data_IF_827950120560
#
_entry.id   IF_827950120560
#
_cell.length_a   1.000
_cell.length_b   1.000
_cell.length_c   1.000
_cell.angle_alpha   90.00
_cell.angle_beta   90.00
_cell.angle_gamma   90.00
#
_symmetry.space_group_name_H-M   'P 1'
#
loop_
_entity.id
_entity.type
_entity.pdbx_description
1 polymer ?
#
# COMPACT_ATOMS: atom_id res chain seq x y z
N UNK A 1 -7.39 -10.23 65.40
CA UNK A 1 -8.41 -10.25 64.06
C UNK A 1 -8.72 -8.72 64.66
N UNK A 2 -8.81 -7.70 63.17
CA UNK A 2 -9.73 -6.62 63.38
C UNK A 2 -10.94 -6.78 62.84
N UNK A 3 -11.89 -6.12 63.82
CA UNK A 3 -13.30 -6.23 63.15
C UNK A 3 -13.18 -5.38 62.51
N UNK A 4 -13.86 -5.51 61.03
CA UNK A 4 -14.21 -4.38 60.06
C UNK A 4 -15.45 -3.40 60.18
N UNK A 5 -14.99 -2.04 59.99
CA UNK A 5 -16.27 -0.97 60.80
C UNK A 5 -17.68 -1.16 60.14
N UNK A 6 -17.74 -2.40 58.77
CA UNK A 6 -18.68 -2.85 57.97
C UNK A 6 -19.79 -3.60 58.27
N UNK A 7 -18.88 -4.57 59.50
CA UNK A 7 -19.88 -5.27 60.40
C UNK A 7 -21.12 -4.72 61.20
N UNK A 8 -20.53 -3.35 61.43
CA UNK A 8 -21.28 -2.28 62.50
C UNK A 8 -22.44 -1.44 61.94
N UNK A 9 -23.08 -2.04 61.17
CA UNK A 9 -24.28 -1.32 60.12
C UNK A 9 -25.48 -2.17 59.80
N UNK A 10 -25.77 -3.63 60.76
CA UNK A 10 -26.65 -4.93 59.99
C UNK A 10 -27.89 -4.36 61.53
N UNK A 11 -29.09 -4.70 60.52
CA UNK A 11 -30.16 -4.88 61.04
C UNK A 11 -30.28 -5.44 62.74
N UNK A 12 -31.58 -4.92 63.28
CA UNK A 12 -31.33 -5.32 64.57
C UNK A 12 -31.73 -7.03 64.63
N UNK A 13 -32.36 -7.46 63.74
CA UNK A 13 -32.50 -8.76 63.82
C UNK A 13 -31.11 -9.46 62.84
N UNK A 14 -30.58 -8.96 62.08
CA UNK A 14 -29.29 -9.44 61.66
C UNK A 14 -27.83 -9.50 62.89
N UNK A 15 -27.79 -8.21 63.82
CA UNK A 15 -26.88 -8.17 64.84
C UNK A 15 -27.17 -9.06 66.51
N UNK A 16 -28.92 -9.83 66.49
CA UNK A 16 -29.12 -11.07 67.12
C UNK A 16 -28.75 -11.96 65.88
N UNK A 17 -28.71 -12.18 64.80
CA UNK A 17 -28.85 -13.50 63.83
C UNK A 17 -29.96 -14.00 63.87
N UNK A 18 -31.26 -13.38 63.65
CA UNK A 18 -32.70 -13.77 63.74
C UNK A 18 -32.81 -13.43 62.68
N UNK A 19 -34.18 -13.92 61.90
CA UNK A 19 -35.12 -13.54 60.94
C UNK A 19 -35.83 -12.72 61.33
N UNK A 20 -36.07 -11.34 60.19
CA UNK A 20 -37.32 -10.66 60.58
C UNK A 20 -38.61 -11.07 61.79
N UNK A 21 -38.72 -12.83 61.02
CA UNK A 21 -40.49 -13.19 61.59
C UNK A 21 -39.97 -13.52 63.04
N UNK A 22 -38.78 -14.16 63.25
CA UNK A 22 -38.29 -13.89 64.73
C UNK A 22 -39.36 -13.50 65.90
N UNK A 23 -39.84 -14.87 67.39
CA UNK A 23 -40.33 -14.78 67.99
C UNK A 23 -39.77 -13.71 69.31
N UNK A 24 -40.63 -13.28 70.72
CA UNK A 24 -39.65 -12.83 71.43
C UNK A 24 -38.74 -14.05 72.23
N UNK A 25 -39.50 -14.51 72.53
CA UNK A 25 -38.62 -15.94 73.68
C UNK A 25 -37.30 -16.40 72.45
N UNK A 26 -37.28 -16.08 70.92
CA UNK A 26 -36.69 -16.70 69.98
C UNK A 26 -35.41 -15.43 70.65
N UNK A 27 -35.88 -14.40 70.19
CA UNK A 27 -35.02 -12.78 70.83
C UNK A 27 -34.20 -13.01 72.24
N UNK A 28 -34.73 -13.48 72.87
CA UNK A 28 -33.95 -13.44 74.53
C UNK A 28 -33.18 -14.70 74.37
N UNK A 29 -33.42 -15.88 73.93
CA UNK A 29 -32.67 -16.61 73.93
C UNK A 29 -31.17 -16.31 72.95
N UNK A 30 -31.54 -16.34 71.87
CA UNK A 30 -30.37 -15.47 71.11
C UNK A 30 -29.48 -14.27 71.54
N UNK A 31 -29.84 -13.32 72.54
CA UNK A 31 -29.42 -12.56 73.45
C UNK A 31 -28.44 -12.68 74.32
N UNK A 32 -29.42 -14.03 75.05
CA UNK A 32 -28.24 -14.28 76.12
C UNK A 32 -27.06 -15.27 75.69
N UNK A 33 -27.22 -15.84 74.20
CA UNK A 33 -26.31 -16.58 73.90
C UNK A 33 -25.29 -15.78 73.31
N UNK A 34 -25.13 -14.79 72.44
CA UNK A 34 -24.36 -14.13 71.98
C UNK A 34 -23.94 -12.85 73.63
N UNK A 35 -24.28 -12.29 74.53
CA UNK A 35 -24.29 -11.32 75.59
C UNK A 35 -23.32 -12.97 75.93
N UNK A 36 -23.15 -13.71 76.63
CA UNK A 36 -21.73 -14.82 77.17
C UNK A 36 -20.82 -14.80 75.99
N UNK A 37 -20.81 -14.35 74.90
CA UNK A 37 -19.73 -14.33 74.23
C UNK A 37 -19.07 -13.10 73.81
N UNK A 38 -19.62 -12.04 74.50
CA UNK A 38 -19.03 -10.51 74.21
C UNK A 38 -19.36 -9.87 75.28
N UNK A 39 -19.74 -10.73 76.57
CA UNK A 39 -19.38 -10.04 77.91
C UNK A 39 -18.16 -9.24 77.93
N UNK A 40 -17.77 -7.84 78.47
CA UNK A 40 -16.57 -7.16 78.96
C UNK A 40 -15.88 -8.11 79.67
N UNK A 41 -16.87 -8.87 80.70
CA UNK A 41 -15.94 -9.20 81.88
C UNK A 41 -15.22 -11.09 81.80
N UNK A 42 -15.49 -10.78 80.21
CA UNK A 42 -14.86 -12.52 79.84
C UNK A 42 -13.85 -11.82 78.90
N UNK A 43 -13.03 -10.90 78.42
CA UNK A 43 -12.63 -10.09 77.56
C UNK A 43 -13.20 -10.02 75.92
N UNK A 44 -14.89 -10.19 76.17
CA UNK A 44 -15.59 -9.65 75.34
C UNK A 44 -15.55 -8.16 74.70
N UNK A 45 -15.59 -7.70 72.88
CA UNK A 45 -16.05 -6.44 72.84
C UNK A 45 -17.45 -5.87 73.40
N UNK A 46 -16.74 -4.65 74.30
CA UNK A 46 -18.05 -3.87 74.78
C UNK A 46 -18.84 -3.37 73.97
N UNK A 47 -18.15 -2.92 72.42
CA UNK A 47 -19.33 -2.46 71.54
C UNK A 47 -20.41 -3.06 70.76
N UNK A 48 -19.76 -4.06 70.58
CA UNK A 48 -20.63 -5.83 70.09
C UNK A 48 -21.63 -6.26 71.17
N UNK A 49 -21.42 -6.21 72.33
CA UNK A 49 -22.29 -6.13 73.68
C UNK A 49 -23.32 -4.81 73.91
N UNK A 50 -23.05 -3.64 73.70
CA UNK A 50 -23.72 -2.78 73.64
C UNK A 50 -24.90 -2.45 72.58
N UNK A 51 -24.65 -3.03 71.17
CA UNK A 51 -25.22 -3.17 70.25
C UNK A 51 -26.38 -4.07 70.28
N UNK A 52 -25.38 -5.68 70.93
CA UNK A 52 -26.71 -6.68 71.22
C UNK A 52 -28.10 -6.39 72.37
N UNK A 53 -27.42 -5.04 73.91
CA UNK A 53 -28.31 -4.68 74.32
C UNK A 53 -29.11 -4.25 73.90
N UNK A 54 -28.97 -3.02 72.78
CA UNK A 54 -29.52 -2.04 71.86
C UNK A 54 -30.96 -2.81 71.06
N UNK A 55 -30.60 -4.08 70.67
CA UNK A 55 -30.92 -4.87 69.64
C UNK A 55 -32.53 -5.48 70.10
N UNK A 56 -32.13 -5.61 71.39
CA UNK A 56 -32.66 -6.78 72.52
C UNK A 56 -33.85 -5.80 72.81
N UNK A 57 -33.53 -4.42 73.53
CA UNK A 57 -34.17 -3.54 74.21
C UNK A 57 -35.13 -3.30 72.91
N UNK A 58 -35.30 -3.23 71.69
CA UNK A 58 -35.92 -2.59 70.72
C UNK A 58 -36.88 -3.68 70.49
N UNK A 59 -36.43 -4.89 70.20
CA UNK A 59 -37.19 -5.86 69.50
C UNK A 59 -38.13 -6.70 70.82
N UNK A 60 -37.85 -6.01 71.92
CA UNK A 60 -38.34 -7.23 73.45
C UNK A 60 -39.53 -6.40 73.50
N UNK A 61 -39.98 -5.00 73.01
CA UNK A 61 -40.22 -4.13 73.57
C UNK A 61 -41.78 -4.26 72.60
N UNK A 62 -42.50 -4.83 72.59
CA UNK A 62 -44.07 -4.64 71.85
C UNK A 62 -44.11 -3.21 70.46
N UNK A 63 -44.08 -2.11 71.29
CA UNK A 63 -44.52 -1.01 70.68
C UNK A 63 -43.12 -0.48 69.89
N UNK A 64 -42.19 -1.15 70.15
CA UNK A 64 -40.45 -0.38 69.72
C UNK A 64 -40.38 -1.10 68.41
N UNK A 65 -40.50 -2.71 68.54
CA UNK A 65 -40.61 -3.99 67.37
C UNK A 65 -41.54 -3.62 66.19
N UNK A 66 -42.79 -3.07 66.58
CA UNK A 66 -43.57 -3.15 65.58
C UNK A 66 -43.45 -1.47 64.75
N UNK A 67 -42.93 -0.10 65.70
CA UNK A 67 -42.39 1.02 65.01
C UNK A 67 -40.92 0.46 64.21
N UNK A 68 -40.14 -0.47 64.84
CA UNK A 68 -39.21 -0.60 63.58
C UNK A 68 -39.41 -1.64 62.72
N UNK A 69 -40.38 -2.29 62.88
CA UNK A 69 -41.30 -3.43 61.35
C UNK A 69 -41.80 -2.74 60.46
N UNK A 70 -42.27 -1.76 61.09
CA UNK A 70 -43.54 -0.49 60.13
C UNK A 70 -42.03 -0.05 59.43
N UNK A 71 -41.06 0.68 59.80
CA UNK A 71 -40.05 1.54 58.98
C UNK A 71 -39.43 0.41 57.96
N UNK A 72 -39.09 -0.60 58.80
CA UNK A 72 -38.21 -1.52 57.82
C UNK A 72 -39.12 -1.69 56.61
N UNK A 73 -40.44 -2.41 56.73
CA UNK A 73 -41.29 -2.80 55.63
C UNK A 73 -41.43 -1.65 54.59
N UNK A 74 -41.56 -0.25 55.04
CA UNK A 74 -42.01 0.72 54.31
C UNK A 74 -40.12 1.36 53.20
N UNK A 75 -39.13 0.75 54.11
CA UNK A 75 -37.97 1.11 52.80
C UNK A 75 -37.33 -0.23 52.49
N UNK A 76 -37.96 -1.23 52.47
CA UNK A 76 -37.87 -2.26 51.89
C UNK A 76 -39.05 -2.07 50.03
N UNK A 77 -39.87 -1.35 50.56
CA UNK A 77 -41.28 -1.42 49.41
C UNK A 77 -40.55 0.06 48.62
N UNK A 78 -40.09 0.96 49.39
CA UNK A 78 -39.46 2.22 49.02
C UNK A 78 -37.98 1.66 47.90
N UNK A 79 -37.79 0.90 48.44
CA UNK A 79 -35.87 0.44 47.85
C UNK A 79 -36.38 -0.95 46.07
N UNK A 80 -38.04 -1.22 46.59
CA UNK A 80 -38.32 -1.86 45.23
C UNK A 80 -38.64 -1.16 44.27
N UNK A 81 -39.67 0.30 44.60
CA UNK A 81 -39.83 1.31 43.81
C UNK A 81 -39.12 1.85 42.96
N UNK A 82 -38.04 2.10 43.68
CA UNK A 82 -36.74 2.52 42.96
C UNK A 82 -36.03 2.03 42.24
N UNK A 83 -35.67 0.10 43.02
CA UNK A 83 -35.36 -0.15 41.73
C UNK A 83 -36.44 -0.59 39.93
N UNK A 84 -37.39 -0.67 40.45
CA UNK A 84 -38.88 -0.77 39.30
C UNK A 84 -38.59 0.66 38.34
N UNK A 85 -38.34 1.47 38.67
CA UNK A 85 -38.46 3.11 38.20
C UNK A 85 -36.85 2.95 37.33
N UNK A 86 -35.39 2.79 38.39
CA UNK A 86 -34.38 2.57 37.25
C UNK A 86 -34.51 1.48 36.29
N UNK A 87 -35.00 0.36 36.76
CA UNK A 87 -35.03 -0.49 35.45
C UNK A 87 -36.16 -0.05 34.04
N UNK A 88 -36.89 0.81 34.53
CA UNK A 88 -37.89 1.31 33.43
C UNK A 88 -36.70 2.56 32.64
N UNK A 89 -36.24 3.12 33.52
CA UNK A 89 -35.13 4.25 32.70
C UNK A 89 -34.28 3.73 31.75
N UNK A 90 -33.80 2.48 32.71
CA UNK A 90 -32.62 1.93 31.90
C UNK A 90 -33.08 0.82 30.60
N UNK A 91 -34.34 0.49 30.49
CA UNK A 91 -34.85 -0.25 29.39
C UNK A 91 -34.79 1.46 28.42
N UNK A 92 -35.36 1.91 28.65
CA UNK A 92 -35.55 3.29 27.76
C UNK A 92 -34.43 4.27 26.93
N UNK A 93 -32.98 4.09 28.18
CA UNK A 93 -32.08 3.98 27.76
C UNK A 93 -31.89 3.28 26.76
N UNK A 94 -31.46 2.04 26.68
CA UNK A 94 -31.08 0.84 25.99
C UNK A 94 -31.75 1.09 24.79
N UNK A 95 -32.98 1.54 24.64
CA UNK A 95 -33.93 1.43 23.30
C UNK A 95 -33.15 2.56 22.77
N UNK A 96 -33.25 3.67 23.27
CA UNK A 96 -32.41 4.86 22.61
C UNK A 96 -30.83 4.65 22.22
N UNK A 97 -29.75 4.25 22.90
CA UNK A 97 -28.68 3.64 22.44
C UNK A 97 -28.86 2.48 21.05
N UNK A 98 -29.62 1.69 21.16
CA UNK A 98 -30.22 0.84 19.90
C UNK A 98 -30.65 1.08 18.98
N UNK A 99 -31.66 2.37 18.75
CA UNK A 99 -31.95 3.04 18.03
C UNK A 99 -30.75 3.75 17.14
N UNK A 100 -30.07 4.55 18.19
CA UNK A 100 -28.96 5.36 17.68
C UNK A 100 -27.79 4.34 16.96
N UNK A 101 -27.33 3.90 17.76
CA UNK A 101 -26.55 2.28 16.70
C UNK A 101 -27.05 1.81 15.67
N UNK A 102 -28.33 1.31 15.71
CA UNK A 102 -29.19 1.50 13.81
C UNK A 102 -28.51 2.50 13.07
N UNK A 103 -29.23 3.23 13.31
CA UNK A 103 -28.96 5.07 12.74
C UNK A 103 -27.57 4.90 12.00
N UNK A 104 -26.96 4.95 12.52
CA UNK A 104 -24.88 4.87 12.36
C UNK A 104 -24.88 3.70 11.53
N UNK A 105 -25.41 3.01 11.50
CA UNK A 105 -24.77 1.96 11.34
C UNK A 105 -25.69 1.79 9.37
N UNK A 106 -27.13 2.59 9.44
CA UNK A 106 -27.47 2.80 8.47
C UNK A 106 -26.54 3.85 7.09
N UNK A 107 -26.34 4.37 8.14
CA UNK A 107 -25.41 5.89 7.47
C UNK A 107 -24.05 4.98 7.02
N UNK A 108 -23.35 4.81 7.82
CA UNK A 108 -22.07 4.15 7.30
C UNK A 108 -22.53 3.20 5.94
N UNK A 109 -23.03 2.35 6.48
CA UNK A 109 -23.40 1.11 4.73
C UNK A 109 -23.40 1.86 3.74
N UNK A 110 -24.54 3.31 4.05
CA UNK A 110 -24.70 4.32 2.66
C UNK A 110 -23.49 5.02 2.51
N UNK A 111 -22.82 5.47 3.12
CA UNK A 111 -21.36 5.84 3.11
C UNK A 111 -20.28 5.15 2.19
N UNK A 112 -20.27 3.74 3.02
CA UNK A 112 -19.31 2.86 2.59
C UNK A 112 -19.82 2.74 0.85
N UNK A 113 -20.92 1.94 0.71
CA UNK A 113 -21.81 2.16 -0.24
C UNK A 113 -21.06 3.03 -1.72
N UNK A 114 -21.93 4.21 -1.30
CA UNK A 114 -21.35 4.88 -2.30
C UNK A 114 -19.58 5.38 -2.61
N UNK A 115 -19.06 5.17 -1.20
CA UNK A 115 -17.35 5.17 -1.41
C UNK A 115 -16.81 4.86 -2.42
N UNK A 116 -17.51 3.01 -2.20
CA UNK A 116 -17.49 2.11 -3.06
C UNK A 116 -17.37 2.12 -4.69
N UNK A 117 -18.86 2.89 -4.74
CA UNK A 117 -18.88 2.87 -5.98
C UNK A 117 -17.65 3.68 -7.05
N UNK A 118 -17.31 4.87 -5.87
CA UNK A 118 -17.00 6.27 -6.72
C UNK A 118 -15.25 5.41 -6.84
N UNK A 119 -14.68 4.43 -5.89
CA UNK A 119 -13.46 3.63 -5.76
C UNK A 119 -13.35 2.88 -6.85
N UNK A 120 -14.36 1.98 -7.57
CA UNK A 120 -14.85 1.11 -8.47
C UNK A 120 -14.76 1.79 -9.53
N UNK A 121 -15.53 2.93 -9.73
CA UNK A 121 -15.67 4.26 -10.92
C UNK A 121 -14.04 4.41 -11.21
N UNK A 122 -13.42 5.32 -10.32
CA UNK A 122 -12.06 5.14 -10.42
C UNK A 122 -11.29 4.16 -11.03
N UNK A 123 -11.36 3.11 -10.43
CA UNK A 123 -10.16 1.61 -10.95
C UNK A 123 -11.01 1.57 -12.64
N UNK A 124 -12.30 1.81 -12.80
CA UNK A 124 -13.03 1.25 -14.24
C UNK A 124 -11.96 2.33 -15.09
N UNK A 125 -11.88 3.63 -14.74
CA UNK A 125 -11.13 4.72 -15.37
C UNK A 125 -9.90 4.90 -15.92
N UNK A 126 -9.19 4.18 -14.44
CA UNK A 126 -7.68 4.15 -14.86
C UNK A 126 -7.56 2.49 -15.78
N UNK A 127 -7.61 1.77 -15.55
CA UNK A 127 -7.64 0.52 -16.36
C UNK A 127 -8.11 0.72 -17.59
N UNK A 128 -8.68 1.66 -18.19
CA UNK A 128 -9.51 2.15 -19.35
C UNK A 128 -8.09 3.04 -20.24
N UNK A 129 -7.84 3.73 -18.97
CA UNK A 129 -6.61 4.57 -19.92
C UNK A 129 -5.63 3.70 -20.44
N UNK A 130 -5.00 2.93 -19.14
CA UNK A 130 -4.35 1.72 -19.55
C UNK A 130 -4.08 0.80 -20.74
N UNK A 131 -5.34 0.66 -21.30
CA UNK A 131 -5.84 -0.11 -22.10
C UNK A 131 -5.51 0.62 -23.42
N UNK A 132 -5.86 1.97 -23.89
CA UNK A 132 -5.49 2.93 -24.55
C UNK A 132 -4.33 3.35 -24.49
N UNK A 133 -3.26 3.19 -23.58
CA UNK A 133 -2.17 3.68 -23.92
C UNK A 133 -1.45 2.07 -24.60
N UNK A 134 -1.79 1.18 -23.87
CA UNK A 134 -1.01 -0.25 -24.75
C UNK A 134 -1.99 -0.48 -26.24
N UNK A 135 -3.07 0.28 -26.85
CA UNK A 135 -3.54 0.19 -27.57
C UNK A 135 -2.49 1.29 -28.60
N UNK A 136 -2.20 2.20 -27.80
CA UNK A 136 -1.10 3.08 -29.07
C UNK A 136 0.04 2.03 -28.87
N UNK A 137 1.01 2.22 -28.03
CA UNK A 137 2.15 1.51 -27.98
C UNK A 137 2.12 0.33 -29.20
N UNK A 138 0.86 -0.71 -28.72
CA UNK A 138 0.53 -1.66 -29.75
C UNK A 138 0.99 -1.30 -31.33
N UNK A 139 0.07 0.13 -31.73
CA UNK A 139 -0.13 0.27 -33.18
C UNK A 139 1.21 0.81 -33.28
N UNK A 140 1.85 1.86 -32.82
CA UNK A 140 3.37 2.43 -33.24
C UNK A 140 4.76 0.93 -33.28
N UNK A 141 4.37 -0.33 -32.03
CA UNK A 141 5.17 -1.11 -32.40
C UNK A 141 4.90 -2.35 -33.99
N UNK A 142 3.70 -2.04 -34.33
CA UNK A 142 3.16 -2.66 -35.73
C UNK A 142 3.71 -1.98 -36.78
N UNK A 143 3.38 -0.79 -36.98
CA UNK A 143 3.86 0.40 -37.33
C UNK A 143 5.85 0.24 -37.47
N UNK A 144 6.11 -0.09 -36.90
CA UNK A 144 8.05 0.07 -36.68
C UNK A 144 8.22 -1.49 -37.27
N UNK A 145 7.31 -2.90 -36.63
CA UNK A 145 7.88 -3.69 -37.31
C UNK A 145 7.74 -3.96 -39.02
N UNK A 146 5.58 -3.04 -40.07
CA UNK A 146 6.25 -2.99 -41.05
C UNK A 146 7.47 -2.53 -41.94
N UNK A 147 7.76 -1.13 -40.60
CA UNK A 147 8.74 -0.49 -41.57
C UNK A 147 9.81 -1.21 -41.68
N UNK A 148 10.78 -2.10 -40.66
CA UNK A 148 11.46 -2.92 -40.84
C UNK A 148 11.51 -4.11 -41.54
N UNK A 149 10.01 -4.32 -42.02
CA UNK A 149 10.33 -5.70 -43.09
C UNK A 149 10.22 -5.09 -44.20
N UNK A 150 9.81 -3.81 -44.57
CA UNK A 150 9.82 -2.80 -46.02
C UNK A 150 11.32 -2.90 -46.03
N UNK A 151 11.95 -2.35 -45.34
CA UNK A 151 13.22 -2.00 -45.46
C UNK A 151 14.15 -3.14 -45.33
N UNK A 152 13.84 -4.47 -44.46
CA UNK A 152 14.61 -5.36 -44.86
C UNK A 152 13.85 -5.74 -46.50
N UNK A 153 12.70 -5.92 -46.93
CA UNK A 153 12.59 -5.89 -48.53
C UNK A 153 13.38 -5.64 -49.28
N UNK A 154 13.50 -4.09 -49.23
CA UNK A 154 14.41 -3.17 -50.03
C UNK A 154 15.72 -3.74 -50.06
N UNK A 155 16.44 -4.18 -48.56
CA UNK A 155 17.49 -4.76 -48.48
C UNK A 155 17.55 -6.28 -49.17
N UNK A 156 16.57 -6.74 -49.44
CA UNK A 156 17.00 -8.00 -50.12
C UNK A 156 17.23 -7.83 -51.65
N UNK A 157 16.37 -6.47 -52.23
CA UNK A 157 16.56 -6.11 -53.27
C UNK A 157 18.09 -5.14 -53.16
N UNK A 158 19.13 -6.09 -52.57
CA UNK A 158 20.29 -5.27 -51.70
C UNK A 158 20.87 -4.77 -52.53
N UNK A 159 22.21 -4.40 -52.03
CA UNK A 159 23.65 -3.23 -52.69
C UNK A 159 23.36 -3.00 -53.97
N UNK A 160 23.13 -1.74 -54.52
CA UNK A 160 23.31 -1.62 -55.85
C UNK A 160 24.11 -2.51 -57.11
N UNK A 161 24.20 -3.05 -57.73
CA UNK A 161 24.84 -3.61 -59.15
C UNK A 161 26.46 -3.35 -58.85
N UNK A 162 26.23 -1.78 -58.76
CA UNK A 162 27.80 -1.37 -58.53
C UNK A 162 28.61 -2.26 -57.76
N UNK A 163 28.26 -1.86 -56.11
CA UNK A 163 28.38 -2.60 -55.05
C UNK A 163 28.84 -3.99 -54.99
N UNK A 164 28.02 -5.06 -56.01
CA UNK A 164 28.21 -5.97 -56.07
C UNK A 164 29.01 -6.47 -57.49
N UNK A 165 29.63 -5.90 -57.95
CA UNK A 165 30.64 -6.34 -58.96
C UNK A 165 31.81 -5.89 -58.72
N UNK A 166 32.85 -6.65 -58.67
CA UNK A 166 34.18 -6.94 -58.81
C UNK A 166 34.76 -6.72 -60.12
N UNK A 167 35.84 -6.20 -60.51
CA UNK A 167 36.34 -6.26 -61.22
C UNK A 167 38.07 -7.01 -61.29
N UNK A 168 38.44 -8.10 -61.35
CA UNK A 168 39.98 -8.60 -61.62
C UNK A 168 40.26 -8.65 -62.93
N UNK A 169 42.01 -7.99 -62.83
CA UNK A 169 42.68 -7.65 -63.82
C UNK A 169 43.79 -8.60 -63.46
N UNK A 170 44.26 -9.50 -64.81
CA UNK A 170 45.53 -10.03 -64.36
C UNK A 170 46.48 -9.52 -65.92
N UNK A 171 47.98 -10.40 -65.39
CA UNK A 171 48.52 -10.52 -67.18
C UNK A 171 48.79 -11.62 -67.87
N UNK A 172 48.36 -11.24 -69.10
CA UNK A 172 48.02 -12.56 -70.08
C UNK A 172 49.44 -13.35 -70.23
N UNK A 173 50.73 -13.20 -69.83
CA UNK A 173 51.68 -13.64 -69.67
C UNK A 173 51.95 -14.21 -68.44
N UNK A 174 51.80 -14.28 -67.31
CA UNK A 174 51.94 -14.82 -66.25
C UNK A 174 50.73 -15.85 -65.62
N UNK A 175 49.58 -15.49 -65.88
CA UNK A 175 48.80 -16.07 -65.67
C UNK A 175 47.12 -16.57 -66.56
N UNK A 176 46.88 -17.33 -66.20
CA UNK A 176 45.94 -18.10 -67.26
C UNK A 176 44.38 -18.15 -66.52
N UNK A 177 43.92 -17.17 -66.29
CA UNK A 177 41.99 -17.86 -65.52
C UNK A 177 41.13 -18.14 -66.58
N UNK A 178 40.76 -18.86 -66.23
CA UNK A 178 39.37 -20.02 -67.18
C UNK A 178 37.91 -19.61 -65.74
N UNK A 179 36.69 -19.19 -66.66
CA UNK A 179 36.33 -18.86 -65.99
C UNK A 179 35.61 -20.66 -64.70
N UNK A 180 35.64 -21.46 -65.38
CA UNK A 180 35.57 -22.30 -64.21
C UNK A 180 36.82 -22.52 -62.77
N UNK A 181 38.11 -21.74 -62.94
CA UNK A 181 38.89 -21.36 -61.92
C UNK A 181 38.35 -20.21 -61.21
N UNK A 182 38.12 -19.42 -61.65
CA UNK A 182 37.16 -18.18 -61.35
C UNK A 182 35.96 -18.53 -59.80
N UNK A 183 35.44 -19.41 -60.84
CA UNK A 183 34.23 -19.26 -60.15
C UNK A 183 34.14 -20.87 -58.76
N UNK A 184 35.10 -21.66 -58.93
CA UNK A 184 35.67 -22.01 -57.55
C UNK A 184 36.74 -21.48 -56.49
N UNK A 185 37.44 -20.61 -57.10
CA UNK A 185 38.08 -19.65 -56.20
C UNK A 185 37.19 -18.54 -55.88
N UNK A 186 36.54 -18.08 -56.09
CA UNK A 186 36.18 -16.40 -55.66
C UNK A 186 34.28 -17.70 -54.79
N UNK A 187 33.91 -18.43 -55.06
CA UNK A 187 32.49 -19.07 -54.33
C UNK A 187 33.18 -19.20 -52.66
N UNK A 188 34.39 -19.09 -52.68
CA UNK A 188 34.73 -19.12 -51.28
C UNK A 188 33.98 -17.69 -50.50
N UNK A 189 34.43 -16.51 -51.21
CA UNK A 189 33.83 -15.26 -51.06
C UNK A 189 32.40 -15.24 -50.77
N UNK A 190 31.89 -15.82 -51.68
CA UNK A 190 30.25 -15.72 -51.74
C UNK A 190 29.71 -15.93 -52.73
N UNK A 191 28.46 -16.33 -52.52
CA UNK A 191 27.42 -16.90 -54.34
C UNK A 191 27.60 -15.70 -55.35
N UNK A 192 28.07 -16.46 -56.38
CA UNK A 192 28.39 -15.51 -57.11
C UNK A 192 26.86 -15.48 -58.43
N UNK A 193 26.41 -14.64 -58.82
CA UNK A 193 25.78 -14.12 -59.91
C UNK A 193 25.90 -14.41 -61.20
N UNK A 194 26.82 -13.61 -61.82
CA UNK A 194 27.07 -13.37 -63.05
C UNK A 194 28.72 -13.41 -63.22
N UNK A 195 29.94 -14.05 -64.21
CA UNK A 195 30.90 -13.47 -64.52
C UNK A 195 30.66 -13.44 -65.54
N UNK A 196 31.64 -12.67 -66.19
CA UNK A 196 31.65 -11.46 -67.68
C UNK A 196 33.31 -11.44 -67.93
N UNK A 197 33.82 -12.62 -68.81
CA UNK A 197 35.00 -12.80 -68.59
C UNK A 197 35.44 -11.87 -70.25
N UNK A 198 36.87 -11.60 -70.13
CA UNK A 198 37.58 -10.88 -71.30
C UNK A 198 39.08 -11.44 -71.31
N UNK A 199 40.22 -10.73 -72.12
CA UNK A 199 40.64 -11.42 -72.73
C UNK A 199 42.16 -11.16 -71.00
N UNK A 200 42.33 -10.75 -70.60
CA UNK A 200 42.85 -9.99 -69.41
C UNK A 200 42.08 -9.78 -68.16
N UNK A 201 41.06 -9.36 -68.10
CA UNK A 201 40.12 -9.16 -66.91
C UNK A 201 39.05 -9.90 -67.41
N UNK A 202 37.98 -10.17 -65.71
CA UNK A 202 37.03 -10.53 -65.42
C UNK A 202 36.09 -10.00 -64.42
N UNK A 203 34.52 -9.80 -64.96
CA UNK A 203 33.99 -8.90 -63.86
C UNK A 203 32.68 -10.04 -63.50
N UNK A 204 32.86 -10.31 -62.11
CA UNK A 204 32.32 -10.87 -61.12
C UNK A 204 30.82 -10.32 -60.23
N UNK A 205 29.73 -10.21 -60.42
CA UNK A 205 28.80 -9.71 -59.84
C UNK A 205 28.10 -10.59 -58.55
N UNK A 206 28.59 -10.15 -57.22
CA UNK A 206 28.01 -11.43 -56.26
C UNK A 206 26.61 -11.19 -55.50
N UNK A 207 25.92 -12.04 -55.29
CA UNK A 207 24.73 -11.34 -54.93
C UNK A 207 24.99 -10.98 -53.49
N UNK A 208 25.63 -10.78 -52.64
CA UNK A 208 25.81 -10.33 -51.69
C UNK A 208 26.95 -8.66 -51.68
N UNK A 209 27.26 -7.53 -51.03
CA UNK A 209 27.78 -6.71 -51.10
C UNK A 209 29.06 -7.13 -50.01
N UNK A 210 28.74 -7.94 -49.22
CA UNK A 210 29.85 -8.19 -47.99
C UNK A 210 30.55 -9.23 -48.28
N UNK A 211 30.18 -10.04 -49.45
CA UNK A 211 31.07 -10.91 -50.46
C UNK A 211 32.06 -10.05 -51.31
N UNK A 212 31.28 -9.14 -52.26
CA UNK A 212 32.29 -8.25 -53.29
C UNK A 212 33.27 -8.09 -52.22
N UNK A 213 32.93 -7.32 -50.92
CA UNK A 213 34.04 -6.74 -50.01
C UNK A 213 35.18 -7.58 -50.28
N UNK A 214 34.76 -8.90 -49.23
CA UNK A 214 35.62 -9.76 -48.59
C UNK A 214 36.76 -10.12 -49.69
N UNK A 215 35.98 -10.46 -51.07
CA UNK A 215 36.80 -10.87 -52.15
C UNK A 215 37.88 -10.04 -52.44
N UNK A 216 37.60 -8.43 -52.23
CA UNK A 216 38.72 -7.58 -52.91
C UNK A 216 39.37 -7.59 -51.42
N UNK A 217 39.16 -7.49 -50.59
CA UNK A 217 40.01 -7.51 -49.41
C UNK A 217 41.05 -8.49 -49.10
N UNK A 218 40.65 -9.84 -49.75
CA UNK A 218 41.68 -10.84 -49.64
C UNK A 218 42.20 -11.30 -51.21
N UNK A 219 41.65 -10.96 -51.99
CA UNK A 219 42.39 -11.29 -53.87
C UNK A 219 42.85 -10.01 -53.54
N UNK A 220 42.95 -8.84 -53.04
CA UNK A 220 44.04 -7.34 -53.72
C UNK A 220 45.43 -7.84 -53.22
N UNK A 221 45.80 -8.74 -52.28
CA UNK A 221 47.00 -8.73 -51.65
C UNK A 221 47.56 -10.64 -52.39
N UNK A 222 46.92 -11.04 -53.20
CA UNK A 222 47.64 -12.17 -54.02
C UNK A 222 48.10 -11.48 -55.65
N UNK A 223 49.28 -12.45 -55.64
CA UNK A 223 50.13 -11.94 -56.64
C UNK A 223 49.86 -12.38 -58.05
N UNK A 224 48.60 -13.29 -58.09
CA UNK A 224 47.91 -13.31 -59.06
C UNK A 224 46.84 -11.98 -59.89
N UNK A 225 46.92 -11.32 -59.33
CA UNK A 225 46.05 -10.24 -59.91
C UNK A 225 46.72 -9.19 -59.36
N UNK A 226 47.10 -7.93 -61.17
CA UNK A 226 47.20 -6.66 -61.23
C UNK A 226 46.18 -5.50 -60.87
N UNK A 227 45.09 -5.86 -60.96
CA UNK A 227 44.44 -4.81 -60.02
C UNK A 227 42.71 -5.76 -59.52
N UNK A 228 42.30 -5.04 -58.31
CA UNK A 228 40.97 -5.59 -57.99
C UNK A 228 40.17 -4.80 -57.37
N UNK A 229 39.37 -4.52 -57.65
CA UNK A 229 38.79 -2.90 -57.80
C UNK A 229 36.71 -3.70 -57.61
N UNK A 230 36.25 -2.78 -56.77
CA UNK A 230 34.47 -2.76 -57.08
C UNK A 230 34.39 -1.49 -57.77
N UNK A 231 33.17 -1.57 -58.81
CA UNK A 231 32.98 -0.84 -59.74
C UNK A 231 32.19 0.03 -58.71
N UNK A 232 32.85 1.59 -58.55
CA UNK A 232 32.65 2.67 -57.89
C UNK A 232 32.62 3.12 -56.94
N UNK A 233 33.38 2.56 -56.52
CA UNK A 233 34.38 3.43 -54.86
C UNK A 233 35.56 3.37 -54.62
N UNK A 234 36.50 4.12 -54.75
CA UNK A 234 38.00 4.19 -53.86
C UNK A 234 37.57 3.99 -52.66
N UNK A 235 38.08 2.99 -52.23
CA UNK A 235 37.70 2.61 -50.42
C UNK A 235 38.85 3.41 -49.69
N UNK A 236 38.75 4.53 -49.37
CA UNK A 236 39.33 5.32 -48.59
C UNK A 236 39.52 4.43 -47.29
N UNK A 237 40.46 3.49 -46.95
CA UNK A 237 40.49 3.03 -45.70
C UNK A 237 41.21 3.98 -44.53
N UNK A 238 40.25 5.10 -43.99
CA UNK A 238 40.40 5.62 -43.00
C UNK A 238 39.81 4.92 -41.57
N UNK A 239 41.29 4.68 -40.99
CA UNK A 239 41.26 4.63 -39.72
C UNK A 239 40.03 4.68 -38.91
N UNK A 240 39.79 3.58 -38.14
CA UNK A 240 38.81 2.95 -36.68
C UNK A 240 39.51 4.29 -35.79
N UNK A 241 38.26 4.82 -35.45
CA UNK A 241 38.91 6.07 -33.81
C UNK A 241 37.37 5.78 -33.77
N UNK A 242 37.16 5.24 -32.32
CA UNK A 242 36.07 4.85 -31.92
C UNK A 242 35.56 6.13 -31.21
N UNK A 243 33.74 6.47 -31.35
CA UNK A 243 33.18 6.90 -30.65
C UNK A 243 33.41 7.89 -29.15
N UNK A 244 33.51 9.25 -29.10
CA UNK A 244 32.35 9.92 -28.16
C UNK A 244 32.22 11.17 -29.19
N UNK A 245 30.83 10.65 -28.73
CA UNK A 245 29.29 11.59 -28.81
C UNK A 245 29.41 12.56 -27.82
N UNK A 246 29.57 13.81 -27.32
CA UNK A 246 28.93 14.63 -27.06
C UNK A 246 28.39 15.63 -27.86
N UNK A 247 26.61 15.83 -27.73
CA UNK A 247 26.06 16.93 -28.67
C UNK A 247 26.14 18.21 -27.26
N UNK A 248 26.97 19.30 -27.68
CA UNK A 248 26.62 20.82 -26.97
C UNK A 248 25.67 21.14 -28.35
N UNK A 249 24.94 21.99 -27.50
CA UNK A 249 24.12 23.19 -28.39
C UNK A 249 23.43 22.80 -29.44
N UNK A 250 22.38 23.17 -29.41
CA UNK A 250 21.84 23.93 -30.58
C UNK A 250 20.29 24.59 -29.73
N UNK A 251 20.61 26.27 -30.00
CA UNK A 251 19.80 26.90 -29.91
C UNK A 251 18.22 27.32 -29.81
N UNK A 252 18.02 27.81 -28.66
CA UNK A 252 16.36 28.89 -28.76
C UNK A 252 15.29 28.79 -29.73
N UNK A 253 14.36 28.11 -28.31
CA UNK A 253 12.72 28.44 -28.57
C UNK A 253 12.50 29.37 -27.48
N UNK A 254 12.17 30.80 -27.36
CA UNK A 254 11.59 31.00 -25.99
C UNK A 254 10.15 30.89 -25.86
N UNK A 255 10.15 29.63 -25.35
CA UNK A 255 8.34 29.17 -24.28
C UNK A 255 8.94 29.62 -22.73
N UNK A 256 8.69 30.39 -22.21
CA UNK A 256 8.57 30.69 -20.57
C UNK A 256 8.09 29.47 -19.72
N UNK A 257 8.48 28.36 -20.20
CA UNK A 257 8.40 26.92 -19.28
C UNK A 257 8.67 27.29 -17.33
N UNK A 258 7.94 26.68 -16.72
CA UNK A 258 8.00 26.92 -15.32
C UNK A 258 9.00 25.76 -14.92
N UNK A 259 9.68 25.93 -13.23
CA UNK A 259 10.36 24.93 -13.80
C UNK A 259 10.04 24.51 -12.46
N UNK A 260 9.68 22.98 -13.36
CA UNK A 260 8.90 21.85 -12.69
C UNK A 260 9.81 20.15 -12.85
N UNK A 261 10.92 20.48 -12.02
CA UNK A 261 11.44 19.33 -12.17
C UNK A 261 10.38 18.12 -10.97
N UNK A 262 10.24 16.58 -10.50
CA UNK A 262 9.82 16.85 -9.76
C UNK A 262 10.16 16.44 -8.49
N UNK A 263 9.40 17.50 -7.62
CA UNK A 263 9.71 18.35 -6.05
C UNK A 263 10.71 16.83 -5.58
N UNK A 264 12.43 17.15 -5.20
CA UNK A 264 12.99 16.24 -4.53
C UNK A 264 12.22 15.24 -3.39
N UNK A 265 12.10 14.27 -3.13
CA UNK A 265 10.97 13.30 -1.71
C UNK A 265 11.21 14.17 -0.63
N UNK A 266 12.69 14.47 -0.57
CA UNK A 266 13.82 15.21 0.46
C UNK A 266 12.95 16.61 0.90
N UNK A 267 12.81 17.04 -0.12
CA UNK A 267 11.98 18.94 -0.03
C UNK A 267 10.47 18.63 0.37
N UNK A 268 9.81 17.89 -0.33
CA UNK A 268 8.33 17.22 -0.24
C UNK A 268 8.10 17.07 1.40
N UNK A 269 9.33 16.10 1.27
CA UNK A 269 8.68 15.60 3.08
C UNK A 269 9.14 16.74 4.10
N UNK A 270 9.99 17.85 3.58
CA UNK A 270 10.40 18.87 4.24
C UNK A 270 9.37 19.94 4.45
N UNK A 271 8.53 19.79 3.64
CA UNK A 271 7.08 21.12 3.05
C UNK A 271 6.41 20.61 4.09
N UNK A 272 6.17 19.31 4.16
CA UNK A 272 4.59 18.48 4.47
C UNK A 272 5.26 18.57 6.24
N UNK A 273 6.20 18.55 6.39
CA UNK A 273 6.79 18.93 8.18
C UNK A 273 6.32 20.54 8.42
N UNK A 274 6.81 21.07 7.61
CA UNK A 274 6.32 22.44 8.06
C UNK A 274 4.85 22.58 8.16
N UNK A 275 4.44 22.48 7.23
CA UNK A 275 2.95 22.54 6.95
C UNK A 275 1.96 21.70 8.52
N UNK A 276 2.35 20.69 8.46
CA UNK A 276 2.13 19.90 9.80
C UNK A 276 2.16 20.67 10.87
N UNK A 277 3.52 20.82 11.57
CA UNK A 277 3.99 21.83 12.77
C UNK A 277 3.12 23.05 12.40
N UNK A 278 2.67 23.78 10.95
CA UNK A 278 1.71 25.33 11.55
C UNK A 278 0.57 24.47 11.67
N UNK A 279 -0.11 23.57 11.51
CA UNK A 279 -1.84 23.41 11.75
C UNK A 279 -1.56 22.64 13.04
N UNK A 280 -0.91 21.88 14.03
CA UNK A 280 -0.58 21.87 15.11
C UNK A 280 -0.49 23.23 16.11
N UNK A 281 0.27 23.83 15.68
CA UNK A 281 0.50 25.24 16.52
C UNK A 281 -1.31 25.94 15.90
N UNK A 282 -1.75 25.81 15.25
CA UNK A 282 -2.85 26.59 15.23
C UNK A 282 -3.98 25.96 15.79
N UNK A 283 -4.13 24.60 15.61
CA UNK A 283 -5.22 23.75 17.11
C UNK A 283 -5.10 24.43 17.96
N UNK A 284 -3.89 24.12 18.48
CA UNK A 284 -3.56 24.49 20.10
C UNK A 284 -4.24 26.12 20.23
N UNK A 285 -3.58 26.61 19.61
CA UNK A 285 -4.10 28.10 20.05
C UNK A 285 -6.00 28.23 19.37
N UNK A 286 -6.16 27.58 18.85
CA UNK A 286 -7.73 27.43 18.83
C UNK A 286 -8.29 26.66 19.78
N UNK A 287 -8.04 25.94 20.45
CA UNK A 287 -8.16 25.20 22.30
C UNK A 287 -8.18 25.72 23.02
N UNK A 288 -7.33 27.04 22.70
CA UNK A 288 -6.73 27.85 24.00
C UNK A 288 -7.87 28.89 23.71
N UNK A 289 -8.28 29.16 23.08
CA UNK A 289 -9.13 30.28 22.51
C UNK A 289 -10.82 29.81 22.98
N UNK A 290 -11.01 28.40 22.74
CA UNK A 290 -12.07 27.94 23.33
C UNK A 290 -12.42 27.58 24.90
N UNK A 291 -10.60 27.58 25.34
CA UNK A 291 -10.75 27.66 26.92
C UNK A 291 -11.24 28.61 27.63
N UNK A 292 -10.53 29.87 26.82
CA UNK A 292 -10.90 30.97 27.33
C UNK A 292 -12.17 31.98 27.22
N UNK A 293 -13.32 31.30 26.27
CA UNK A 293 -14.58 31.19 26.25
C UNK A 293 -15.24 30.63 27.21
N UNK A 294 -15.00 29.70 27.36
CA UNK A 294 -15.71 28.53 28.42
C UNK A 294 -15.48 28.94 30.00
N UNK A 295 -14.80 29.83 30.11
CA UNK A 295 -14.31 30.48 31.37
C UNK A 295 -15.00 32.00 31.97
N UNK A 296 -15.60 31.93 30.53
CA UNK A 296 -16.33 33.76 31.20
C UNK A 296 -18.05 33.32 31.25
#
# INVERSE_FOLDING_TARGET
>A
MTVTADEMRGGLYEILGLEPAANERQVARAYKKKSILYHPDRGGDVQKFLELTRARDILLDPKKKEAYDKKLSHELLAKKQQRAREAELDGKRRQMRDELLRKEQHYERSRKSSVKQQQAELTRLREKALARQQGLQDRLAREATRRSEQKHSQEVHGAPKSQRTVTFKWDKKRHSHSDDTLSRELRLYGEIKTIRMKTSSARVEFCEAASAAHAVRVEAHKSCWREVSIQGHIIETDGFTSAEDQPATTSRCNVPMLPEGPISLHEHLAFEKSVLAILREKAKLQQEREQQQTRV
#
